data_IF_261525481093
#
_entry.id   IF_261525481093
#
_cell.length_a   1.000
_cell.length_b   1.000
_cell.length_c   1.000
_cell.angle_alpha   90.00
_cell.angle_beta   90.00
_cell.angle_gamma   90.00
#
_symmetry.space_group_name_H-M   'P 1'
#
loop_
_entity.id
_entity.type
_entity.pdbx_description
1 polymer ?
#
# COMPACT_ATOMS: atom_id res chain seq x y z
N UNK A 1 3.22 -17.23 -22.18
CA UNK A 1 3.22 -15.39 -22.39
C UNK A 1 4.72 -15.45 -22.83
N UNK A 2 5.24 -14.60 -23.62
CA UNK A 2 6.83 -14.11 -23.84
C UNK A 2 6.70 -13.05 -23.39
N UNK A 3 7.64 -12.73 -22.11
CA UNK A 3 7.95 -11.59 -21.75
C UNK A 3 9.51 -11.08 -22.38
N UNK A 4 9.32 -9.95 -22.62
CA UNK A 4 10.80 -9.58 -23.16
C UNK A 4 11.46 -8.14 -22.13
N UNK A 5 12.32 -8.47 -21.29
CA UNK A 5 13.05 -7.32 -20.80
C UNK A 5 13.90 -6.30 -21.73
N UNK A 6 14.26 -5.31 -21.41
CA UNK A 6 15.01 -4.12 -21.84
C UNK A 6 15.54 -3.06 -20.99
N UNK A 7 16.45 -3.00 -21.02
CA UNK A 7 17.15 -1.99 -20.13
C UNK A 7 17.51 -0.75 -20.69
N UNK A 8 17.08 0.34 -20.30
CA UNK A 8 17.30 1.48 -20.77
C UNK A 8 17.84 2.15 -19.20
N UNK A 9 18.65 3.38 -19.31
CA UNK A 9 18.91 4.08 -17.72
C UNK A 9 19.74 3.53 -16.96
N UNK A 10 20.16 2.08 -16.74
CA UNK A 10 20.45 1.27 -15.94
C UNK A 10 18.58 0.86 -15.14
N UNK A 11 17.94 1.00 -15.39
CA UNK A 11 16.96 0.21 -15.13
C UNK A 11 16.47 -0.84 -15.77
N UNK A 12 15.56 -1.92 -15.44
CA UNK A 12 14.82 -3.11 -16.22
C UNK A 12 13.80 -2.66 -16.12
N UNK A 13 13.31 -2.70 -17.48
CA UNK A 13 12.03 -2.88 -17.96
C UNK A 13 11.27 -4.21 -18.36
N UNK A 14 10.13 -4.29 -18.56
CA UNK A 14 9.58 -5.55 -18.78
C UNK A 14 8.94 -5.38 -20.12
N UNK A 15 9.04 -5.57 -21.20
CA UNK A 15 7.70 -5.51 -22.46
C UNK A 15 6.59 -6.80 -22.50
N UNK A 16 5.38 -6.28 -22.55
CA UNK A 16 4.02 -7.04 -22.23
C UNK A 16 3.56 -6.62 -23.49
N UNK A 17 2.94 -7.58 -24.47
CA UNK A 17 2.08 -7.12 -25.72
C UNK A 17 0.72 -6.69 -24.88
N UNK A 18 0.11 -5.14 -26.04
CA UNK A 18 -0.83 -4.07 -25.35
C UNK A 18 -2.33 -4.91 -24.93
N UNK A 19 -1.95 -6.02 -25.85
CA UNK A 19 -3.55 -6.94 -26.17
C UNK A 19 -3.26 -8.00 -24.62
N UNK A 20 -2.26 -7.99 -23.77
CA UNK A 20 -1.82 -8.74 -23.00
C UNK A 20 -2.09 -8.29 -21.61
N UNK A 21 -1.43 -6.59 -21.77
CA UNK A 21 -1.77 -5.89 -21.08
C UNK A 21 -3.25 -5.38 -20.40
N UNK A 22 -4.34 -4.84 -21.83
CA UNK A 22 -5.38 -5.12 -21.09
C UNK A 22 -6.05 -5.98 -20.55
N UNK A 23 -5.79 -7.28 -20.81
CA UNK A 23 -6.64 -8.41 -20.10
C UNK A 23 -6.23 -8.69 -18.47
N UNK A 24 -5.13 -8.05 -18.02
CA UNK A 24 -4.44 -8.30 -16.99
C UNK A 24 -4.10 -6.87 -16.02
N UNK A 25 -4.58 -5.69 -16.55
CA UNK A 25 -4.39 -4.66 -16.35
C UNK A 25 -5.50 -4.30 -15.21
N UNK A 26 -6.76 -4.86 -15.22
CA UNK A 26 -8.00 -4.76 -13.99
C UNK A 26 -8.13 -5.48 -13.42
N UNK A 27 -7.09 -6.53 -13.96
CA UNK A 27 -6.34 -7.14 -12.60
C UNK A 27 -5.31 -6.76 -11.35
N UNK A 28 -4.24 -5.76 -12.03
CA UNK A 28 -3.32 -5.43 -11.49
C UNK A 28 -3.82 -3.75 -10.89
N UNK A 29 -4.68 -3.72 -10.08
CA UNK A 29 -5.42 -2.47 -9.37
C UNK A 29 -4.36 -2.14 -8.64
N UNK A 30 -3.52 -0.80 -9.40
CA UNK A 30 -2.49 -0.24 -8.60
C UNK A 30 -3.31 0.65 -7.00
N UNK A 31 -2.97 0.31 -5.88
CA UNK A 31 -3.94 0.66 -4.79
C UNK A 31 -4.08 1.98 -4.73
N UNK A 32 -5.11 2.68 -4.18
CA UNK A 32 -5.29 4.18 -4.22
C UNK A 32 -4.75 4.78 -3.05
N UNK A 33 -3.73 5.03 -3.00
CA UNK A 33 -2.59 5.64 -2.36
C UNK A 33 -2.63 7.05 -1.86
N UNK A 34 -2.96 7.42 -0.75
CA UNK A 34 -2.64 8.79 -0.63
C UNK A 34 -1.83 9.94 -1.25
N UNK A 35 -2.33 11.01 -1.43
CA UNK A 35 -1.01 11.78 -1.78
C UNK A 35 -0.02 12.22 -0.79
N UNK A 36 1.05 12.30 -1.04
CA UNK A 36 2.07 12.17 0.12
C UNK A 36 2.46 13.53 0.10
N UNK A 37 2.49 14.70 0.80
CA UNK A 37 3.24 15.73 1.01
C UNK A 37 4.86 15.58 0.53
N UNK A 38 5.31 16.73 -0.08
CA UNK A 38 6.59 17.08 -0.35
C UNK A 38 7.37 17.45 0.69
N UNK A 39 8.77 16.65 1.24
CA UNK A 39 9.62 16.71 2.59
C UNK A 39 9.87 18.27 2.53
N UNK A 40 9.84 18.79 3.69
CA UNK A 40 10.32 20.39 3.40
C UNK A 40 11.76 20.88 3.64
N UNK A 41 12.02 22.04 3.07
CA UNK A 41 12.94 22.56 2.44
C UNK A 41 14.34 22.01 3.10
N UNK A 42 14.45 21.54 4.50
CA UNK A 42 15.25 21.17 5.29
C UNK A 42 15.80 19.70 5.38
N UNK A 43 14.85 18.32 4.55
CA UNK A 43 14.70 17.33 4.44
C UNK A 43 14.03 16.58 5.32
N UNK A 44 12.97 17.70 7.03
CA UNK A 44 12.91 17.13 7.63
C UNK A 44 10.64 16.71 6.92
N UNK A 45 10.30 15.58 7.91
CA UNK A 45 9.01 15.93 7.24
C UNK A 45 7.83 16.28 8.31
N UNK A 46 6.59 16.66 7.57
CA UNK A 46 5.94 17.18 8.27
C UNK A 46 4.91 16.17 9.26
N UNK A 47 4.13 16.62 9.94
CA UNK A 47 3.35 15.54 10.65
C UNK A 47 1.94 15.00 10.23
N UNK A 48 1.94 15.96 8.75
CA UNK A 48 1.00 15.36 8.00
C UNK A 48 1.72 14.54 7.02
N UNK A 49 3.08 14.97 6.61
CA UNK A 49 3.25 13.88 5.82
C UNK A 49 3.43 12.63 6.34
N UNK A 50 3.98 12.34 7.39
CA UNK A 50 4.07 11.02 8.57
C UNK A 50 2.83 10.10 8.68
N UNK A 51 1.48 10.87 9.13
CA UNK A 51 0.48 10.78 8.71
C UNK A 51 -0.31 9.57 7.65
N UNK A 52 0.25 9.94 6.32
CA UNK A 52 0.00 9.88 5.10
C UNK A 52 0.68 8.33 5.30
N UNK A 53 2.38 9.08 5.04
CA UNK A 53 3.08 7.87 5.02
C UNK A 53 2.71 6.39 5.92
N UNK A 54 2.28 6.50 7.23
CA UNK A 54 1.74 5.23 7.63
C UNK A 54 0.38 4.90 7.76
N UNK A 55 -0.20 5.78 6.80
CA UNK A 55 -1.68 5.17 6.44
C UNK A 55 -1.67 4.45 5.03
N UNK A 56 -0.90 4.84 3.98
CA UNK A 56 -0.42 4.75 2.96
C UNK A 56 0.27 3.17 3.02
N UNK A 57 0.98 2.58 4.08
CA UNK A 57 2.00 1.75 4.91
C UNK A 57 0.46 0.68 4.89
N UNK A 58 -0.23 0.91 5.78
CA UNK A 58 -1.27 -0.22 5.84
C UNK A 58 -2.23 -0.42 4.71
N UNK A 59 -2.77 0.89 3.33
CA UNK A 59 -3.13 0.44 2.46
C UNK A 59 -2.68 -0.90 1.40
N UNK A 60 -0.83 -0.31 1.50
CA UNK A 60 -0.27 -1.37 0.45
C UNK A 60 -0.25 -2.60 1.02
N UNK A 61 0.20 -2.64 2.35
CA UNK A 61 -0.11 -4.05 3.09
C UNK A 61 -1.05 -5.02 2.86
N UNK A 62 -2.04 -4.38 3.01
CA UNK A 62 -3.31 -4.76 3.00
C UNK A 62 -3.65 -5.36 1.28
N UNK A 63 -3.61 -4.45 0.56
CA UNK A 63 -3.50 -4.89 -1.24
C UNK A 63 -2.30 -5.83 -1.86
N UNK A 64 -1.14 -5.76 -0.97
CA UNK A 64 -0.10 -6.72 -1.65
C UNK A 64 -0.42 -7.92 -0.97
N UNK A 65 -1.07 -8.05 0.40
CA UNK A 65 -1.78 -9.32 1.24
C UNK A 65 -3.16 -9.96 0.07
N UNK A 66 -3.88 -9.09 -0.34
CA UNK A 66 -4.51 -9.37 -0.89
C UNK A 66 -6.05 -9.72 -0.15
N UNK A 67 -6.06 -8.96 1.42
CA UNK A 67 -7.04 -8.51 2.11
C UNK A 67 -7.66 -7.41 1.72
N UNK A 68 -9.52 -7.99 1.89
CA UNK A 68 -9.81 -6.76 2.37
C UNK A 68 -9.99 -6.00 3.20
N UNK A 69 -10.62 -4.27 3.87
CA UNK A 69 -10.15 -3.76 4.89
C UNK A 69 -11.23 -4.88 6.09
N UNK A 70 -12.20 -5.53 5.96
CA UNK A 70 -12.76 -6.91 7.35
C UNK A 70 -12.03 -7.37 7.30
N UNK A 71 -11.21 -8.36 6.23
CA UNK A 71 -10.21 -9.72 6.52
C UNK A 71 -8.81 -8.91 8.01
N UNK A 72 -8.63 -7.76 6.87
CA UNK A 72 -7.54 -7.34 8.25
C UNK A 72 -7.62 -6.56 9.37
N UNK A 73 -9.11 -6.29 9.57
CA UNK A 73 -9.50 -5.76 10.41
C UNK A 73 -9.59 -7.41 11.71
N UNK A 74 -10.07 -8.34 10.79
CA UNK A 74 -10.54 -9.47 11.58
C UNK A 74 -9.29 -9.63 12.10
N UNK A 75 -8.29 -10.41 11.53
CA UNK A 75 -6.47 -10.64 11.62
C UNK A 75 -5.84 -9.50 12.63
N UNK A 76 -6.17 -8.25 12.61
CA UNK A 76 -5.64 -7.42 13.53
C UNK A 76 -6.43 -7.17 14.80
N UNK A 77 -7.64 -8.15 15.11
CA UNK A 77 -8.31 -7.64 16.27
C UNK A 77 -8.67 -6.16 16.76
N UNK A 78 -9.07 -5.77 15.46
CA UNK A 78 -9.58 -3.98 15.32
C UNK A 78 -10.75 -4.24 14.59
N UNK A 79 -11.65 -2.87 14.81
CA UNK A 79 -12.85 -2.79 13.88
C UNK A 79 -12.48 -2.37 12.63
N UNK A 80 -13.41 -2.63 11.93
CA UNK A 80 -12.93 -2.58 10.12
C UNK A 80 -13.33 -1.15 10.15
N UNK A 81 -14.30 -0.36 10.95
CA UNK A 81 -14.20 0.84 10.96
C UNK A 81 -12.91 1.95 10.70
N UNK A 82 -12.01 1.38 11.91
CA UNK A 82 -10.91 1.64 11.96
C UNK A 82 -9.85 1.69 11.21
N UNK A 83 -10.12 0.53 10.54
CA UNK A 83 -9.03 0.17 9.19
C UNK A 83 -9.49 1.62 8.06
N UNK A 84 -10.65 1.73 8.17
CA UNK A 84 -11.05 2.66 7.03
C UNK A 84 -11.40 3.86 7.43
N UNK A 85 -10.89 4.42 8.74
CA UNK A 85 -10.97 5.69 9.20
C UNK A 85 -9.03 5.86 8.35
N UNK A 86 -8.24 4.66 8.95
CA UNK A 86 -7.28 5.03 8.62
C UNK A 86 -6.40 5.29 7.31
N UNK A 87 -6.80 4.65 6.32
CA UNK A 87 -7.52 4.10 5.22
C UNK A 87 -7.48 6.05 4.48
N UNK A 88 -8.39 6.62 4.89
CA UNK A 88 -8.71 7.55 4.65
C UNK A 88 -8.18 9.30 4.80
N UNK A 89 -6.55 8.39 5.50
CA UNK A 89 -5.35 9.66 6.20
C UNK A 89 -5.95 10.53 6.73
N UNK A 90 -7.15 10.85 7.90
CA UNK A 90 -7.44 11.37 8.30
C UNK A 90 -7.03 11.75 9.62
N UNK A 91 -6.50 10.38 10.36
CA UNK A 91 -6.18 10.13 11.66
C UNK A 91 -4.72 9.76 11.67
N UNK A 92 -3.82 9.77 12.68
CA UNK A 92 -2.50 9.00 12.75
C UNK A 92 -2.89 7.53 13.44
N UNK A 93 -2.34 6.34 12.98
CA UNK A 93 -2.52 5.10 14.04
C UNK A 93 -1.94 5.34 14.78
N UNK A 94 -2.88 4.86 16.49
CA UNK A 94 -1.84 4.91 16.95
C UNK A 94 -0.54 3.68 17.03
N UNK A 95 0.32 3.81 18.24
CA UNK A 95 1.08 2.61 18.31
C UNK A 95 0.78 1.35 17.96
N UNK A 96 0.08 1.66 19.07
CA UNK A 96 0.01 -0.30 19.32
C UNK A 96 -1.15 -0.63 18.08
N UNK A 97 -2.34 -0.15 17.45
CA UNK A 97 -2.94 -0.30 15.93
C UNK A 97 -1.80 -0.38 15.17
N UNK A 98 -1.38 0.29 14.76
CA UNK A 98 -0.23 0.00 14.09
C UNK A 98 0.77 -1.67 14.13
N UNK A 99 1.17 -1.78 15.28
CA UNK A 99 1.95 -2.98 15.53
C UNK A 99 0.35 -4.50 15.73
N UNK A 100 -0.47 -4.54 15.69
CA UNK A 100 -1.28 -5.12 15.70
C UNK A 100 -1.78 -5.33 14.18
N UNK A 101 -1.81 -3.97 13.41
CA UNK A 101 -2.34 -4.73 12.18
C UNK A 101 -0.66 -4.74 11.32
N UNK A 102 0.12 -4.77 11.14
CA UNK A 102 2.00 -5.38 10.91
C UNK A 102 1.92 -6.73 11.31
N UNK A 103 1.54 -7.04 12.57
CA UNK A 103 1.57 -8.36 12.86
C UNK A 103 0.81 -9.42 12.28
N UNK A 104 -0.30 -8.92 11.82
CA UNK A 104 -1.44 -9.55 10.93
C UNK A 104 -1.13 -9.91 9.31
N UNK A 105 -0.38 -8.26 9.19
CA UNK A 105 0.31 -8.97 7.89
C UNK A 105 1.45 -9.23 7.55
N UNK A 106 2.08 -9.87 8.56
CA UNK A 106 3.44 -10.25 8.57
C UNK A 106 2.97 -11.85 8.92
N UNK A 107 2.40 -12.33 9.90
CA UNK A 107 1.78 -13.26 9.93
C UNK A 107 1.17 -14.00 8.42
N UNK A 108 0.11 -13.63 7.57
CA UNK A 108 -0.13 -13.36 6.22
C UNK A 108 1.04 -13.84 5.31
N UNK A 109 1.74 -13.26 5.55
CA UNK A 109 3.15 -13.54 4.39
C UNK A 109 3.95 -14.71 4.53
N UNK A 110 3.78 -14.83 5.66
CA UNK A 110 4.63 -16.20 6.39
C UNK A 110 4.60 -17.17 5.45
#
# INVERSE_FOLDING_TARGET
MRMHSIVMDGLEYVMIPRAQWDRVSSRVTAPDLLHEPAANADGSYSVQHVRVMLCNKIIRGRNEAGMTQAQLAKRAGIRVETISRLESGKHIPATRTMERIEKALAAHAA
#
